data_IF_762205772290
#
_entry.id   IF_762205772290
#
_cell.length_a   1.000
_cell.length_b   1.000
_cell.length_c   1.000
_cell.angle_alpha   90.00
_cell.angle_beta   90.00
_cell.angle_gamma   90.00
#
_symmetry.space_group_name_H-M   'P 1'
#
loop_
_entity.id
_entity.type
_entity.pdbx_description
1 polymer ?
#
# COMPACT_ATOMS: atom_id res chain seq x y z
N UNK A 1 -18.56 -12.26 12.37
CA UNK A 1 -18.21 -11.54 11.24
C UNK A 1 -19.01 -11.06 10.05
N UNK A 2 -19.54 -12.57 9.37
CA UNK A 2 -19.83 -12.18 8.10
C UNK A 2 -21.80 -11.97 7.92
N UNK A 3 -22.32 -12.24 9.34
CA UNK A 3 -23.74 -11.91 9.52
C UNK A 3 -23.93 -10.49 10.51
N UNK A 4 -22.46 -9.88 10.98
CA UNK A 4 -22.92 -8.37 11.50
C UNK A 4 -22.51 -7.46 10.27
N UNK A 5 -21.71 -7.51 8.81
CA UNK A 5 -21.45 -6.92 8.42
C UNK A 5 -22.64 -6.58 7.18
N UNK A 6 -23.76 -8.04 6.90
CA UNK A 6 -24.82 -8.03 6.31
C UNK A 6 -26.06 -7.07 7.01
N UNK A 7 -25.74 -7.46 7.88
CA UNK A 7 -27.16 -6.31 9.01
C UNK A 7 -26.19 -5.10 9.34
N UNK A 8 -25.36 -4.61 9.34
CA UNK A 8 -24.69 -3.28 9.19
C UNK A 8 -25.17 -2.81 7.94
N UNK A 9 -24.87 -3.11 6.95
CA UNK A 9 -25.77 -2.34 5.37
C UNK A 9 -27.19 -2.48 5.31
N UNK A 10 -27.81 -3.73 5.48
CA UNK A 10 -29.06 -3.15 5.93
C UNK A 10 -29.54 -2.40 6.98
N UNK A 11 -29.37 -1.75 8.16
CA UNK A 11 -28.95 -0.90 8.61
C UNK A 11 -28.56 0.74 8.42
N UNK A 12 -28.45 0.65 6.75
CA UNK A 12 -28.30 1.82 6.20
C UNK A 12 -26.92 2.84 5.92
N UNK A 13 -25.92 1.90 6.55
CA UNK A 13 -24.77 1.90 6.00
C UNK A 13 -23.98 1.91 4.80
N UNK A 14 -23.85 2.62 3.61
CA UNK A 14 -23.88 2.47 2.24
C UNK A 14 -22.40 2.72 1.67
N UNK A 15 -21.66 2.13 2.74
CA UNK A 15 -20.07 2.40 2.83
C UNK A 15 -19.11 1.24 2.96
N UNK A 16 -18.45 0.33 2.89
CA UNK A 16 -17.68 -0.53 3.55
C UNK A 16 -16.27 -0.43 2.99
N UNK A 17 -15.31 -0.50 3.96
CA UNK A 17 -13.96 0.02 3.78
C UNK A 17 -13.51 -1.69 4.33
N UNK A 18 -12.99 -2.32 3.26
CA UNK A 18 -11.96 -3.65 3.74
C UNK A 18 -10.69 -3.22 4.08
N UNK A 19 -10.30 -4.19 5.21
CA UNK A 19 -9.13 -3.85 5.82
C UNK A 19 -8.53 -4.99 6.66
N UNK A 20 -7.14 -4.90 7.04
CA UNK A 20 -6.87 -6.13 7.88
C UNK A 20 -5.29 -6.11 7.59
N UNK A 21 -4.27 -6.39 8.75
CA UNK A 21 -2.87 -6.89 9.13
C UNK A 21 -2.39 -6.82 7.65
N UNK A 22 -2.68 -7.58 7.00
CA UNK A 22 -2.75 -8.03 5.50
C UNK A 22 -3.71 -8.43 4.51
N UNK A 23 -4.13 -7.24 3.89
CA UNK A 23 -5.62 -7.62 3.18
C UNK A 23 -5.09 -8.65 2.10
N UNK A 24 -3.60 -8.56 1.54
CA UNK A 24 -3.55 -8.79 0.06
C UNK A 24 -3.12 -10.78 0.27
N UNK A 25 -3.00 -11.10 1.42
CA UNK A 25 -3.25 -12.91 1.62
C UNK A 25 -4.56 -13.32 2.26
N UNK A 26 -5.75 -12.54 2.00
CA UNK A 26 -6.86 -12.82 2.93
C UNK A 26 -7.25 -14.16 1.85
N UNK A 27 -7.36 -15.03 2.72
CA UNK A 27 -8.12 -16.09 1.96
C UNK A 27 -6.77 -17.58 1.56
N UNK A 28 -5.61 -16.65 1.76
CA UNK A 28 -4.44 -17.70 0.98
C UNK A 28 -4.13 -18.86 1.93
N UNK A 29 -4.34 -18.94 3.31
CA UNK A 29 -3.79 -19.74 4.48
C UNK A 29 -4.21 -21.00 4.19
N UNK A 30 -5.16 -21.47 3.08
CA UNK A 30 -5.16 -22.32 2.47
C UNK A 30 -5.20 -22.99 1.27
N UNK A 31 -4.08 -22.42 0.44
CA UNK A 31 -3.44 -22.88 -0.68
C UNK A 31 -2.03 -23.96 -0.56
N UNK A 32 -2.06 -24.47 -0.65
CA UNK A 32 -0.59 -25.11 -0.86
C UNK A 32 0.26 -24.78 -1.70
N UNK A 33 1.16 -23.57 -0.41
CA UNK A 33 2.37 -22.73 -1.39
C UNK A 33 2.71 -21.40 -0.79
N UNK A 34 2.81 -21.39 0.27
CA UNK A 34 3.70 -19.56 0.06
C UNK A 34 3.78 -19.16 -0.90
N UNK A 35 3.54 -18.06 -1.05
CA UNK A 35 3.31 -17.17 -2.37
C UNK A 35 4.80 -17.07 -2.72
N UNK A 36 4.88 -17.34 -3.98
CA UNK A 36 6.63 -17.80 -4.35
C UNK A 36 7.46 -16.32 -3.81
N UNK A 37 8.27 -16.50 -3.54
CA UNK A 37 9.15 -15.28 -3.42
C UNK A 37 9.54 -14.42 -4.58
N UNK A 38 9.24 -13.12 -4.73
CA UNK A 38 8.86 -12.34 -6.05
C UNK A 38 7.69 -12.27 -7.11
N UNK A 39 7.08 -13.66 -6.72
CA UNK A 39 5.74 -13.49 -7.45
C UNK A 39 4.51 -12.52 -7.33
N UNK A 40 3.77 -12.60 -8.08
CA UNK A 40 2.48 -11.90 -7.49
C UNK A 40 1.46 -12.84 -6.38
N UNK A 41 0.64 -11.55 -5.89
CA UNK A 41 -0.05 -12.54 -4.92
C UNK A 41 -1.67 -12.77 -5.66
N UNK A 42 -1.72 -14.44 -5.37
CA UNK A 42 -3.19 -14.33 -5.82
C UNK A 42 -4.50 -13.30 -5.38
N UNK A 43 -4.79 -12.58 -5.87
CA UNK A 43 -5.59 -12.11 -5.64
C UNK A 43 -7.21 -12.57 -5.78
N UNK A 44 -7.58 -13.98 -5.85
CA UNK A 44 -9.12 -14.84 -6.18
C UNK A 44 -9.71 -14.60 -5.01
N UNK A 45 -9.04 -15.32 -3.61
CA UNK A 45 -10.01 -15.15 -2.47
C UNK A 45 -10.42 -13.83 -1.98
N UNK A 46 -9.89 -12.53 -2.44
CA UNK A 46 -10.07 -11.23 -1.93
C UNK A 46 -10.97 -10.86 -3.13
N UNK A 47 -10.83 -11.23 -4.21
CA UNK A 47 -11.93 -10.92 -5.20
C UNK A 47 -13.34 -11.25 -4.97
N UNK A 48 -13.10 -12.82 -4.84
CA UNK A 48 -14.71 -13.16 -4.49
C UNK A 48 -15.20 -12.70 -2.88
N UNK A 49 -13.81 -12.11 -2.12
CA UNK A 49 -15.46 -11.57 -0.81
C UNK A 49 -15.53 -10.31 -1.40
N UNK A 50 -15.05 -9.62 -2.45
CA UNK A 50 -15.03 -8.14 -3.06
C UNK A 50 -16.90 -8.34 -3.76
N UNK A 51 -16.48 -9.24 -4.48
CA UNK A 51 -18.15 -9.53 -5.66
C UNK A 51 -19.31 -10.04 -4.96
N UNK A 52 -18.83 -10.56 -3.33
CA UNK A 52 -20.04 -10.68 -2.50
C UNK A 52 -20.47 -9.40 -1.99
N UNK A 53 -19.28 -8.40 -1.83
CA UNK A 53 -20.05 -7.75 -0.80
C UNK A 53 -20.88 -6.68 -1.74
N UNK A 54 -20.36 -6.60 -2.88
CA UNK A 54 -20.41 -5.90 -4.29
C UNK A 54 -22.09 -6.14 -4.62
N UNK A 55 -22.73 -7.45 -4.30
CA UNK A 55 -24.07 -8.02 -4.64
C UNK A 55 -24.80 -7.77 -2.64
N UNK A 56 -24.56 -7.10 -2.57
CA UNK A 56 -25.55 -6.29 -1.35
C UNK A 56 -26.39 -4.90 -1.43
N UNK A 57 -27.40 -4.98 -1.59
CA UNK A 57 -28.04 -4.04 -2.12
C UNK A 57 -28.01 -3.25 -0.54
N UNK A 58 -28.27 -2.09 -1.74
CA UNK A 58 -27.69 -0.61 -0.58
C UNK A 58 -26.48 -0.21 -0.43
N UNK A 59 -25.43 -1.16 -0.52
CA UNK A 59 -24.30 -0.72 -1.04
C UNK A 59 -23.70 0.35 -2.35
N UNK A 60 -23.25 1.56 -1.55
CA UNK A 60 -22.98 2.69 -2.89
C UNK A 60 -21.44 2.83 -2.84
N UNK A 61 -20.76 2.09 -2.00
CA UNK A 61 -19.36 2.56 -2.07
C UNK A 61 -18.26 1.44 -1.22
N UNK A 62 -17.43 0.40 -2.26
CA UNK A 62 -16.30 -0.75 -1.51
C UNK A 62 -15.13 0.33 -1.87
N UNK A 63 -14.29 0.57 -0.23
CA UNK A 63 -12.72 0.45 -0.61
C UNK A 63 -11.94 -0.75 0.15
N UNK A 64 -11.00 -0.53 -0.47
CA UNK A 64 -9.96 -1.61 0.14
C UNK A 64 -8.68 -0.76 1.12
N UNK A 65 -8.10 -1.55 1.85
CA UNK A 65 -7.25 -0.72 3.27
C UNK A 65 -6.00 -0.58 2.72
N UNK A 66 -4.63 -1.05 3.26
CA UNK A 66 -3.60 -1.23 2.61
C UNK A 66 -3.12 -2.53 1.98
N UNK A 67 -2.71 -2.47 0.79
CA UNK A 67 -2.24 -3.35 -0.19
C UNK A 67 -0.75 -3.47 -0.73
N UNK A 68 -0.44 -4.92 -0.35
CA UNK A 68 0.61 -4.84 -0.81
C UNK A 68 0.90 -4.97 -2.55
N UNK A 69 1.97 -4.06 -3.21
CA UNK A 69 1.61 -3.71 -4.32
C UNK A 69 1.54 -4.96 -5.36
N UNK A 70 2.25 -5.82 -5.05
CA UNK A 70 2.25 -7.42 -6.06
C UNK A 70 0.64 -8.05 -6.51
N UNK A 71 -0.08 -7.44 -5.29
CA UNK A 71 -1.87 -8.21 -5.72
C UNK A 71 -1.73 -7.31 -6.58
N UNK A 72 -1.67 -6.12 -7.06
CA UNK A 72 -2.20 -5.35 -8.29
C UNK A 72 -1.46 -6.06 -9.60
N UNK A 73 -2.53 -6.72 -10.37
CA UNK A 73 -2.30 -7.40 -11.69
C UNK A 73 -3.43 -6.56 -12.31
N UNK A 74 -3.04 -6.74 -13.54
CA UNK A 74 -3.98 -5.96 -14.73
C UNK A 74 -5.28 -6.42 -14.27
N UNK A 75 -5.34 -8.10 -14.22
CA UNK A 75 -6.75 -8.79 -14.50
C UNK A 75 -7.51 -8.13 -13.05
N UNK A 76 -6.83 -8.21 -11.84
CA UNK A 76 -7.00 -8.04 -10.55
C UNK A 76 -8.12 -6.14 -10.76
N UNK A 77 -7.24 -4.95 -11.21
CA UNK A 77 -7.78 -3.87 -11.51
C UNK A 77 -8.80 -3.88 -12.79
N UNK A 78 -8.74 -4.27 -13.65
CA UNK A 78 -9.81 -4.53 -14.42
C UNK A 78 -10.56 -4.96 -14.31
N UNK A 79 -10.75 -5.95 -13.30
CA UNK A 79 -12.41 -6.63 -12.50
C UNK A 79 -12.30 -5.75 -11.03
N UNK A 80 -11.94 -4.93 -10.48
CA UNK A 80 -12.02 -4.13 -9.70
C UNK A 80 -13.23 -2.70 -10.73
N UNK A 81 -12.58 -2.03 -11.31
CA UNK A 81 -13.29 -0.92 -12.74
C UNK A 81 -13.86 -1.51 -12.96
N UNK A 82 -14.61 -2.75 -13.00
CA UNK A 82 -15.83 -3.10 -13.86
C UNK A 82 -17.09 -3.00 -12.60
N UNK A 83 -17.16 -2.78 -11.07
CA UNK A 83 -17.77 -2.83 -9.96
C UNK A 83 -18.11 -0.81 -9.97
N UNK A 84 -19.04 -0.54 -10.11
CA UNK A 84 -20.02 0.77 -9.91
C UNK A 84 -19.70 1.28 -8.65
N UNK A 85 -19.78 0.47 -7.77
CA UNK A 85 -19.27 1.08 -5.85
C UNK A 85 -17.72 1.16 -6.13
N UNK A 86 -17.19 0.33 -6.51
CA UNK A 86 -15.67 0.54 -6.06
C UNK A 86 -15.13 1.92 -6.34
N UNK A 87 -14.84 2.32 -4.93
CA UNK A 87 -14.27 3.83 -5.15
C UNK A 87 -12.04 3.21 -6.08
N UNK A 88 -12.03 4.42 -6.63
CA UNK A 88 -10.52 3.94 -7.05
C UNK A 88 -9.55 5.07 -6.04
N UNK A 89 -9.47 4.02 -4.98
CA UNK A 89 -8.45 4.75 -4.01
C UNK A 89 -7.93 3.55 -3.81
N UNK A 90 -6.42 3.75 -3.70
CA UNK A 90 -5.68 2.41 -3.57
C UNK A 90 -4.40 3.00 -2.36
N UNK A 91 -4.69 2.41 -1.43
CA UNK A 91 -3.19 2.52 -0.27
C UNK A 91 -2.00 1.47 -0.21
N UNK A 92 -1.46 1.64 -1.01
CA UNK A 92 -0.33 0.83 -1.41
C UNK A 92 0.85 1.20 -0.95
N UNK A 93 1.34 -0.25 0.25
CA UNK A 93 2.62 0.14 0.96
C UNK A 93 3.51 0.24 0.38
N UNK A 94 4.43 0.97 0.07
CA UNK A 94 5.70 1.12 -0.34
C UNK A 94 7.04 1.14 0.48
N UNK A 95 6.95 1.98 1.72
CA UNK A 95 8.16 1.75 2.55
C UNK A 95 9.13 3.02 2.40
N UNK A 96 9.74 2.57 1.34
CA UNK A 96 11.01 3.66 0.85
C UNK A 96 10.90 3.04 -1.08
N UNK A 97 11.82 3.78 -1.61
CA UNK A 97 11.91 3.83 -2.63
C UNK A 97 13.35 3.64 -3.16
N UNK A 98 13.90 3.45 -2.25
CA UNK A 98 15.46 2.90 -2.61
C UNK A 98 15.41 1.24 -2.29
N UNK A 99 15.98 0.41 -3.34
CA UNK A 99 15.69 -1.03 -3.55
C UNK A 99 16.41 -1.51 -2.57
N UNK A 100 17.40 -0.93 -2.04
CA UNK A 100 18.72 -1.35 -0.74
C UNK A 100 18.02 -1.36 0.48
N UNK A 101 17.41 -0.07 0.46
CA UNK A 101 16.65 0.20 1.72
C UNK A 101 15.27 -1.25 2.36
N UNK A 102 14.75 -1.53 1.14
CA UNK A 102 13.54 -2.54 0.66
C UNK A 102 14.16 -3.19 1.72
N UNK A 103 15.29 -3.72 0.36
CA UNK A 103 15.90 -5.17 0.71
C UNK A 103 15.92 -5.48 2.68
N UNK A 104 16.39 -4.35 2.91
CA UNK A 104 16.71 -4.35 4.65
C UNK A 104 15.62 -4.46 5.03
N UNK A 105 14.08 -3.65 4.59
CA UNK A 105 13.63 -3.99 5.40
C UNK A 105 12.53 -5.37 4.87
N UNK A 106 13.78 -6.12 4.40
CA UNK A 106 12.59 -7.37 3.94
C UNK A 106 10.86 -7.52 3.41
N UNK A 107 11.31 -6.57 1.93
CA UNK A 107 10.29 -6.47 1.09
C UNK A 107 10.73 -7.09 -0.22
N UNK A 108 9.73 -7.65 -0.81
CA UNK A 108 9.70 -8.72 -1.89
C UNK A 108 9.52 -7.90 -3.05
N UNK A 109 9.58 -6.90 -3.87
CA UNK A 109 9.26 -5.66 -4.64
C UNK A 109 10.33 -4.71 -4.49
N UNK A 110 10.51 -4.57 -6.07
CA UNK A 110 11.47 -3.58 -6.11
C UNK A 110 10.77 -2.21 -6.42
N UNK A 111 11.26 -0.86 -6.63
CA UNK A 111 10.62 0.09 -7.08
C UNK A 111 9.91 0.16 -8.45
N UNK A 112 11.12 -0.53 -9.27
CA UNK A 112 10.49 -0.80 -10.15
C UNK A 112 9.31 -1.66 -10.56
N UNK A 113 9.05 -2.34 -10.10
CA UNK A 113 7.88 -3.59 -9.47
C UNK A 113 6.66 -2.46 -9.18
N UNK A 114 6.74 -1.55 -8.39
CA UNK A 114 6.02 -0.49 -7.48
C UNK A 114 5.47 0.45 -8.84
N UNK A 115 6.89 1.13 -9.56
CA UNK A 115 6.53 2.17 -10.47
C UNK A 115 5.38 1.43 -11.72
N UNK A 116 5.84 0.50 -11.84
CA UNK A 116 4.74 -0.52 -12.68
C UNK A 116 3.32 -0.94 -12.15
N UNK A 117 3.00 -0.91 -11.35
CA UNK A 117 1.97 -1.33 -10.35
C UNK A 117 0.91 0.07 -10.33
N UNK A 118 1.94 0.99 -9.97
CA UNK A 118 0.98 2.75 -10.41
C UNK A 118 0.27 2.89 -11.82
N UNK A 119 1.75 2.07 -12.30
CA UNK A 119 1.20 2.48 -14.08
C UNK A 119 -0.11 1.58 -14.44
N UNK A 120 -0.39 0.47 -14.15
CA UNK A 120 -1.15 -0.07 -13.96
C UNK A 120 -2.57 0.28 -13.61
N UNK A 121 -2.82 0.74 -12.67
CA UNK A 121 -3.48 1.28 -11.72
C UNK A 121 -4.34 2.89 -12.79
N UNK A 122 -3.22 3.64 -13.31
CA UNK A 122 -3.08 4.74 -13.62
C UNK A 122 -3.85 4.21 -15.40
N UNK A 123 -3.60 3.66 -16.11
CA UNK A 123 -3.88 3.07 -17.45
C UNK A 123 -5.39 2.86 -17.08
N UNK A 124 -5.89 1.92 -15.93
CA UNK A 124 -7.38 1.41 -16.07
C UNK A 124 -7.88 2.00 -15.48
N UNK A 125 -8.04 3.11 -14.30
CA UNK A 125 -8.95 3.86 -13.77
C UNK A 125 -8.80 5.37 -14.00
N UNK A 126 -9.61 6.40 -14.53
CA UNK A 126 -9.43 7.94 -14.05
C UNK A 126 -8.86 8.36 -12.90
N UNK A 127 -7.71 8.79 -13.27
CA UNK A 127 -7.38 9.93 -11.69
C UNK A 127 -7.45 8.65 -10.42
N UNK A 128 -6.82 7.82 -10.54
CA UNK A 128 -6.64 7.00 -8.95
C UNK A 128 -5.89 7.19 -8.20
N UNK A 129 -6.79 7.76 -7.01
CA UNK A 129 -6.15 8.28 -5.97
C UNK A 129 -5.51 6.61 -5.04
N UNK A 130 -3.52 7.34 -5.61
CA UNK A 130 -2.75 6.62 -4.87
C UNK A 130 -1.82 7.17 -3.97
N UNK A 131 -2.64 6.35 -2.46
CA UNK A 131 -1.36 6.87 -1.50
C UNK A 131 -0.84 5.46 -0.94
N UNK A 132 0.57 6.10 -0.10
CA UNK A 132 1.19 5.05 0.82
C UNK A 132 1.91 5.85 2.10
N UNK A 133 2.46 4.73 2.76
CA UNK A 133 2.98 4.64 3.96
C UNK A 133 4.97 4.66 3.44
N UNK A 134 5.58 6.01 4.00
CA UNK A 134 7.36 6.32 3.47
C UNK A 134 7.59 6.00 5.32
N UNK A 135 8.89 5.03 5.48
CA UNK A 135 9.61 5.43 6.57
C UNK A 135 10.85 6.20 6.54
N UNK A 136 11.11 7.24 6.79
CA UNK A 136 12.63 7.79 6.97
C UNK A 136 13.45 7.32 8.31
N UNK A 137 14.58 7.20 7.80
CA UNK A 137 15.76 6.85 8.68
C UNK A 137 15.40 5.40 8.89
N UNK A 138 15.48 4.25 8.40
CA UNK A 138 15.62 3.01 9.13
C UNK A 138 16.94 2.65 8.66
N UNK A 139 17.22 1.93 9.65
CA UNK A 139 19.07 1.09 10.26
C UNK A 139 19.51 0.95 8.62
N UNK A 140 20.51 1.81 8.99
CA UNK A 140 21.58 1.84 7.51
C UNK A 140 21.11 2.48 6.31
N UNK A 141 20.01 3.11 6.44
CA UNK A 141 20.06 4.60 5.59
C UNK A 141 20.67 5.54 5.32
N UNK A 142 21.38 5.65 4.21
CA UNK A 142 22.51 6.08 3.81
C UNK A 142 21.66 7.62 3.24
N UNK A 143 22.72 8.96 3.20
CA UNK A 143 22.12 10.11 2.71
C UNK A 143 21.90 10.10 0.97
N UNK A 144 22.24 8.79 -0.02
CA UNK A 144 21.98 8.36 -1.32
C UNK A 144 21.03 7.71 -1.66
N UNK A 145 20.94 6.90 -0.41
CA UNK A 145 19.69 6.21 -0.33
C UNK A 145 18.05 6.89 -0.04
N UNK A 146 18.48 7.52 0.95
CA UNK A 146 17.54 8.81 1.25
C UNK A 146 17.32 9.55 -0.16
N UNK A 147 18.41 10.11 -0.16
CA UNK A 147 17.93 10.87 -1.88
C UNK A 147 17.51 10.05 -3.27
N UNK A 148 17.46 8.60 -3.59
CA UNK A 148 16.89 7.94 -4.45
C UNK A 148 15.55 7.65 -3.65
N UNK A 149 15.02 7.21 -2.74
CA UNK A 149 13.48 7.49 -2.12
C UNK A 149 12.65 8.82 -2.54
N UNK A 150 13.41 10.14 -2.30
CA UNK A 150 12.80 11.30 -2.69
C UNK A 150 12.94 11.50 -4.35
N UNK A 151 13.35 11.31 -5.16
CA UNK A 151 13.32 11.29 -6.49
C UNK A 151 12.18 10.08 -6.76
N UNK A 152 12.29 8.81 -6.35
CA UNK A 152 11.22 8.17 -6.33
C UNK A 152 10.14 8.44 -5.99
N UNK A 153 9.85 9.04 -4.90
CA UNK A 153 8.93 9.37 -5.01
C UNK A 153 8.07 10.61 -5.62
N UNK A 154 9.06 11.69 -6.32
CA UNK A 154 8.63 12.36 -6.84
C UNK A 154 8.02 12.05 -8.35
N UNK A 155 8.99 10.68 -9.24
CA UNK A 155 8.68 10.15 -9.95
C UNK A 155 7.07 9.54 -10.25
N UNK A 156 6.72 8.99 -8.90
CA UNK A 156 5.07 8.57 -8.80
C UNK A 156 4.26 8.92 -8.71
N UNK A 157 4.60 10.12 -7.81
CA UNK A 157 3.07 11.25 -7.98
C UNK A 157 2.08 11.07 -7.16
N UNK A 158 1.99 10.38 -5.94
CA UNK A 158 1.43 10.22 -5.06
C UNK A 158 -0.13 11.38 -4.90
N UNK A 159 -1.11 11.17 -4.11
CA UNK A 159 -2.14 11.92 -3.95
C UNK A 159 -1.68 12.01 -2.38
N UNK A 160 -1.09 11.14 -1.83
CA UNK A 160 -1.34 11.15 -0.26
C UNK A 160 -0.17 10.37 0.21
N UNK A 161 1.23 10.89 0.85
CA UNK A 161 1.65 10.27 1.89
C UNK A 161 1.90 9.76 3.32
N UNK A 162 1.58 8.84 3.88
CA UNK A 162 2.26 9.15 5.45
C UNK A 162 3.38 8.98 6.13
N UNK A 163 4.25 10.04 6.09
CA UNK A 163 5.60 9.74 6.81
C UNK A 163 5.58 9.71 7.69
N UNK A 164 6.42 8.53 8.07
CA UNK A 164 7.03 8.20 9.55
C UNK A 164 8.34 8.10 9.24
N UNK A 165 8.51 8.82 10.89
CA UNK A 165 9.90 8.39 11.20
C UNK A 165 9.99 7.28 11.70
N UNK A 166 11.32 6.14 11.65
CA UNK A 166 11.57 5.01 11.80
C UNK A 166 11.87 5.20 13.49
N UNK A 167 10.69 4.32 14.28
CA UNK A 167 10.82 3.79 15.49
C UNK A 167 11.26 2.54 15.86
N UNK A 168 12.38 2.48 17.02
CA UNK A 168 12.95 1.23 17.37
C UNK A 168 11.58 0.88 18.06
N UNK A 169 11.09 -0.76 17.54
CA UNK A 169 10.40 -1.42 18.45
C UNK A 169 10.85 -2.68 18.92
N UNK A 170 11.07 -3.27 20.54
CA UNK A 170 11.55 -4.32 20.46
C UNK A 170 11.02 -6.03 20.27
N UNK A 171 11.90 -6.39 19.71
CA UNK A 171 11.81 -7.82 19.61
C UNK A 171 11.83 -7.87 18.11
N UNK A 172 11.39 -6.76 16.96
CA UNK A 172 11.86 -6.82 15.67
C UNK A 172 13.95 -6.29 15.33
N UNK A 173 13.40 -7.22 13.93
CA UNK A 173 15.35 -7.13 13.48
C UNK A 173 15.67 -6.05 13.24
N UNK A 174 15.13 -4.84 12.58
CA UNK A 174 15.59 -3.68 13.05
C UNK A 174 15.88 -3.04 13.81
N UNK A 175 15.27 -3.60 14.88
CA UNK A 175 15.67 -2.70 16.08
C UNK A 175 17.44 -3.34 16.95
N UNK A 176 17.94 -4.21 16.48
CA UNK A 176 19.21 -4.65 16.57
C UNK A 176 20.19 -4.45 15.27
N UNK A 177 19.53 -4.29 14.88
CA UNK A 177 20.62 -3.72 13.37
C UNK A 177 21.67 -2.17 14.31
N UNK A 178 22.90 -2.34 14.06
CA UNK A 178 24.22 -1.71 13.96
C UNK A 178 23.95 -0.12 14.19
N UNK A 179 23.92 0.11 12.65
CA UNK A 179 23.48 1.15 12.02
C UNK A 179 22.11 1.97 11.85
N UNK A 180 21.55 2.46 13.34
CA UNK A 180 20.62 3.31 13.42
C UNK A 180 20.90 4.56 13.16
N UNK A 181 20.00 5.13 12.78
CA UNK A 181 20.22 6.46 11.96
C UNK A 181 19.80 7.43 13.11
N UNK A 182 20.05 8.69 13.44
CA UNK A 182 20.49 9.34 14.51
C UNK A 182 18.46 10.62 14.66
N UNK A 183 18.28 10.63 15.29
CA UNK A 183 16.76 10.92 15.27
C UNK A 183 16.93 12.36 14.85
N UNK A 184 17.88 12.94 15.15
CA UNK A 184 17.73 14.45 14.28
C UNK A 184 17.98 14.18 12.53
N UNK A 185 18.69 13.57 12.06
CA UNK A 185 18.91 12.94 10.83
C UNK A 185 17.13 12.38 10.38
N UNK A 186 16.80 11.63 11.10
CA UNK A 186 15.28 11.07 10.97
C UNK A 186 14.23 12.64 10.51
N UNK A 187 14.70 13.39 12.32
CA UNK A 187 13.69 14.36 11.89
C UNK A 187 13.68 15.52 10.16
N UNK A 188 14.69 15.74 10.11
CA UNK A 188 15.11 16.20 8.82
C UNK A 188 14.52 15.81 7.36
N UNK A 189 14.74 14.35 7.83
CA UNK A 189 14.19 13.90 6.48
C UNK A 189 13.01 13.63 6.26
N UNK A 190 12.19 13.15 7.65
CA UNK A 190 10.78 13.82 7.64
C UNK A 190 10.31 14.83 7.28
N UNK A 191 10.74 16.08 7.25
CA UNK A 191 10.31 17.16 7.35
C UNK A 191 10.16 17.10 5.51
N UNK A 192 11.76 17.07 5.28
CA UNK A 192 11.59 17.00 4.02
C UNK A 192 10.58 16.08 2.82
N UNK A 193 10.71 15.17 3.58
CA UNK A 193 9.32 14.16 2.70
C UNK A 193 7.94 14.83 2.95
N UNK A 194 7.82 15.46 4.04
CA UNK A 194 6.73 15.88 4.26
C UNK A 194 6.27 17.29 3.29
N UNK A 195 7.01 17.91 3.27
CA UNK A 195 7.08 19.21 1.98
C UNK A 195 7.10 18.97 0.92
N UNK A 196 7.46 17.60 0.37
CA UNK A 196 7.27 16.81 -0.73
C UNK A 196 5.95 16.05 -0.78
N UNK A 197 5.31 15.75 0.41
CA UNK A 197 3.93 15.25 0.14
C UNK A 197 3.11 16.34 -0.15
N UNK A 198 3.28 17.11 0.48
CA UNK A 198 2.03 18.91 0.17
C UNK A 198 2.17 19.56 -0.96
N UNK A 199 3.49 19.48 -1.59
CA UNK A 199 4.09 20.42 -3.34
C UNK A 199 2.93 18.63 -4.05
N UNK A 200 2.91 17.62 -3.87
CA UNK A 200 2.28 16.84 -4.89
C UNK A 200 0.58 16.07 -4.32
N UNK A 201 0.34 16.85 -2.70
CA UNK A 201 -1.19 16.47 -3.28
C UNK A 201 -1.77 18.13 -3.55
N UNK A 202 -1.11 19.35 -3.95
CA UNK A 202 -1.61 20.52 -4.23
C UNK A 202 -1.81 20.25 -5.92
N UNK A 203 -1.36 19.62 -6.45
CA UNK A 203 -0.81 19.23 -7.94
C UNK A 203 -1.70 17.94 -8.31
N UNK A 204 -2.15 17.44 -7.22
CA UNK A 204 -3.43 16.38 -7.83
C UNK A 204 -4.58 16.94 -8.21
#
# INVERSE_FOLDING_TARGET
IRRQRQMCIRDRYREVVLTGIHLSSYGTEHMEGSPVKGGDWDSGPLWDLIERIHRVEGLERIRLGSLEPRIITREFAEKLAGLPEFCPHFHLSLQSGCDATLKRMNRHYTTEDYLRRCGILREIFDHPAITTDVIAGFPGETEEEFEETRRFLETVRFYEMHVFKYSKRQGTRAAVMEDQVSEQVKARRSDVLLELEKTMSREY
#
